data_IF_512302182366
#
_entry.id   IF_512302182366
#
_cell.length_a   1.000
_cell.length_b   1.000
_cell.length_c   1.000
_cell.angle_alpha   90.00
_cell.angle_beta   90.00
_cell.angle_gamma   90.00
#
_symmetry.space_group_name_H-M   'P 1'
#
loop_
_entity.id
_entity.type
_entity.pdbx_description
1 polymer ?
#
# COMPACT_ATOMS: atom_id res chain seq x y z
N UNK A 1 -30.51 2.33 -31.40
CA UNK A 1 -29.58 3.37 -30.27
C UNK A 1 -29.04 2.92 -29.36
N UNK A 2 -27.74 2.87 -29.98
CA UNK A 2 -26.77 2.18 -29.22
C UNK A 2 -25.31 2.82 -29.79
N UNK A 3 -24.88 4.48 -28.85
CA UNK A 3 -23.84 4.77 -29.26
C UNK A 3 -23.52 5.34 -27.61
N UNK A 4 -22.76 4.18 -26.93
CA UNK A 4 -22.14 4.65 -25.68
C UNK A 4 -20.80 3.45 -25.55
N UNK A 5 -19.87 3.89 -25.18
CA UNK A 5 -18.77 3.38 -24.71
C UNK A 5 -17.48 2.74 -25.53
N UNK A 6 -17.37 3.64 -26.57
CA UNK A 6 -15.79 3.42 -27.58
C UNK A 6 -14.60 4.62 -26.58
N UNK A 7 -15.43 5.79 -26.71
CA UNK A 7 -14.33 6.69 -26.26
C UNK A 7 -14.11 6.59 -24.47
N UNK A 8 -14.57 5.97 -23.79
CA UNK A 8 -14.17 5.85 -22.12
C UNK A 8 -12.97 4.30 -22.10
N UNK A 9 -12.95 4.12 -22.95
CA UNK A 9 -11.93 2.61 -22.63
C UNK A 9 -10.76 3.19 -23.03
N UNK A 10 -10.57 4.33 -24.12
CA UNK A 10 -9.31 4.43 -25.03
C UNK A 10 -8.95 5.58 -23.88
N UNK A 11 -9.59 6.43 -23.04
CA UNK A 11 -9.09 7.36 -22.23
C UNK A 11 -8.51 6.34 -21.13
N UNK A 12 -9.04 5.38 -20.58
CA UNK A 12 -8.34 4.73 -19.46
C UNK A 12 -7.58 4.18 -19.83
N UNK A 13 -6.81 3.58 -21.00
CA UNK A 13 -5.77 2.75 -21.83
C UNK A 13 -4.76 3.93 -22.00
N UNK A 14 -5.05 5.24 -22.02
CA UNK A 14 -4.19 6.13 -22.80
C UNK A 14 -3.80 6.59 -21.33
N UNK A 15 -4.76 7.07 -20.36
CA UNK A 15 -4.10 7.13 -18.62
C UNK A 15 -3.32 6.12 -17.60
N UNK A 16 -3.55 4.89 -18.75
CA UNK A 16 -2.53 3.51 -18.58
C UNK A 16 -1.22 4.13 -18.89
N UNK A 17 -0.82 4.44 -19.74
CA UNK A 17 0.61 4.61 -20.81
C UNK A 17 1.58 5.85 -20.05
N UNK A 18 0.81 6.77 -19.31
CA UNK A 18 1.40 7.97 -18.46
C UNK A 18 2.10 7.71 -16.94
N UNK A 19 1.54 5.95 -17.00
CA UNK A 19 2.13 6.02 -15.49
C UNK A 19 3.66 5.64 -15.10
N UNK A 20 4.24 6.86 -14.42
CA UNK A 20 5.32 6.92 -14.16
C UNK A 20 6.33 4.83 -13.90
N UNK A 21 7.40 4.78 -13.90
CA UNK A 21 8.15 3.59 -13.98
C UNK A 21 7.90 2.84 -13.18
N UNK A 22 7.65 3.35 -11.21
CA UNK A 22 7.30 2.55 -10.09
C UNK A 22 5.51 2.41 -10.29
N UNK A 23 5.18 2.03 -11.40
CA UNK A 23 3.80 1.30 -11.54
C UNK A 23 3.75 -0.04 -12.10
N UNK A 24 4.00 -0.61 -11.18
CA UNK A 24 3.77 -2.11 -11.29
C UNK A 24 2.54 -2.78 -11.88
N UNK A 25 2.25 -3.83 -12.76
CA UNK A 25 0.81 -4.41 -13.26
C UNK A 25 0.79 -5.33 -11.85
N UNK A 26 -0.75 -5.44 -11.13
CA UNK A 26 -1.20 -6.77 -10.34
C UNK A 26 -1.01 -6.20 -8.91
N UNK A 27 -0.91 -7.21 -7.79
CA UNK A 27 -0.56 -6.85 -6.58
C UNK A 27 0.97 -7.12 -6.37
N UNK A 28 1.59 -6.57 -5.06
CA UNK A 28 2.90 -7.01 -4.83
C UNK A 28 3.09 -8.72 -4.17
N UNK A 29 4.07 -9.09 -3.69
CA UNK A 29 4.55 -10.64 -3.54
C UNK A 29 3.99 -10.22 -1.79
N UNK A 30 4.19 -9.39 -1.30
CA UNK A 30 3.21 -8.94 0.12
C UNK A 30 2.06 -9.17 0.53
N UNK A 31 1.54 -8.83 -0.64
CA UNK A 31 0.39 -8.40 -0.45
C UNK A 31 -0.60 -10.33 -1.15
N UNK A 32 0.20 -11.03 -2.27
CA UNK A 32 -0.07 -12.61 -2.25
C UNK A 32 0.37 -12.97 -0.68
N UNK A 33 1.39 -12.71 -0.48
CA UNK A 33 1.64 -13.92 0.77
C UNK A 33 0.51 -13.00 2.38
N UNK A 34 0.11 -11.95 2.39
CA UNK A 34 -0.58 -11.36 3.48
C UNK A 34 -1.82 -12.27 3.55
N UNK A 35 -2.75 -12.12 2.32
CA UNK A 35 -3.74 -12.83 1.95
C UNK A 35 -3.67 -14.17 2.28
N UNK A 36 -2.71 -15.08 1.62
CA UNK A 36 -2.28 -16.65 2.04
C UNK A 36 -2.23 -16.80 3.17
N UNK A 37 -1.76 -16.16 4.10
CA UNK A 37 -1.06 -15.99 5.72
C UNK A 37 -2.46 -15.98 6.44
N UNK A 38 -3.38 -15.00 6.33
CA UNK A 38 -4.11 -14.62 6.89
C UNK A 38 -5.97 -15.62 6.63
N UNK A 39 -5.74 -16.10 5.43
CA UNK A 39 -6.85 -17.08 5.21
C UNK A 39 -6.25 -18.22 5.86
N UNK A 40 -4.96 -18.81 6.08
CA UNK A 40 -4.66 -19.75 5.91
C UNK A 40 -4.71 -20.54 8.31
N UNK A 41 -4.94 -18.81 8.79
CA UNK A 41 -4.73 -18.56 10.04
C UNK A 41 -6.02 -18.24 10.18
N UNK A 42 -6.95 -18.29 9.30
CA UNK A 42 -8.76 -17.57 9.52
C UNK A 42 -8.79 -16.22 10.20
N UNK A 43 -7.93 -16.00 9.67
CA UNK A 43 -8.36 -14.16 10.23
C UNK A 43 -9.51 -14.10 8.90
N UNK A 44 -9.25 -14.46 7.89
CA UNK A 44 -10.41 -13.68 6.37
C UNK A 44 -11.76 -13.93 7.12
N UNK A 45 -11.80 -14.84 8.42
CA UNK A 45 -13.19 -15.03 9.03
C UNK A 45 -13.51 -13.93 9.39
N UNK A 46 -12.94 -12.87 9.59
CA UNK A 46 -12.90 -11.56 10.47
C UNK A 46 -13.34 -10.64 9.48
N UNK A 47 -14.23 -9.50 9.69
CA UNK A 47 -14.26 -8.11 9.70
C UNK A 47 -13.05 -7.30 9.70
N UNK A 48 -11.66 -7.38 9.00
CA UNK A 48 -10.66 -6.56 9.61
C UNK A 48 -10.47 -5.06 9.00
N UNK A 49 -9.67 -4.18 9.65
CA UNK A 49 -9.32 -2.78 9.32
C UNK A 49 -7.96 -2.89 9.24
N UNK A 50 -7.52 -2.58 7.83
CA UNK A 50 -6.10 -2.23 7.44
C UNK A 50 -5.82 -0.67 7.27
N UNK A 51 -4.14 -0.88 7.44
CA UNK A 51 -3.84 0.36 7.30
C UNK A 51 -2.73 0.29 6.43
N UNK A 52 -2.86 0.84 4.73
CA UNK A 52 -1.96 0.75 4.29
C UNK A 52 -1.04 2.16 3.77
N UNK A 53 0.69 2.02 4.35
CA UNK A 53 1.12 2.92 4.03
C UNK A 53 2.45 3.27 2.99
N UNK A 54 2.05 4.06 2.69
CA UNK A 54 2.65 4.84 1.25
C UNK A 54 1.89 3.66 0.50
N UNK A 55 0.52 3.38 0.17
CA UNK A 55 -0.24 2.93 -0.93
C UNK A 55 -0.23 2.77 -1.91
N UNK A 56 0.51 4.15 -2.75
CA UNK A 56 0.85 4.76 -4.22
C UNK A 56 -0.52 4.80 -4.59
N UNK A 57 -1.26 4.02 -6.03
CA UNK A 57 -1.61 4.16 -6.56
C UNK A 57 -3.33 3.67 -5.71
N UNK A 58 -2.80 2.25 -4.94
CA UNK A 58 -3.69 1.46 -4.56
C UNK A 58 -3.84 0.21 -4.48
N UNK A 59 -3.30 -0.15 -5.89
CA UNK A 59 -2.76 -1.56 -6.46
C UNK A 59 -3.31 -2.28 -5.38
N UNK A 60 -2.46 -2.52 -3.82
CA UNK A 60 -2.57 -3.70 -3.03
C UNK A 60 -4.08 -3.61 -2.09
N UNK A 61 -4.40 -1.96 -1.94
CA UNK A 61 -5.19 -2.40 -1.26
C UNK A 61 -6.42 -2.79 -1.91
N UNK A 62 -6.66 -2.16 -3.06
CA UNK A 62 -7.86 -2.98 -3.61
C UNK A 62 -7.30 -4.62 -3.88
N UNK A 63 -6.25 -5.00 -4.14
CA UNK A 63 -6.09 -6.48 -4.28
C UNK A 63 -7.16 -6.90 -2.70
N UNK A 64 -6.28 -6.23 -1.54
CA UNK A 64 -6.41 -6.84 -0.44
C UNK A 64 -8.03 -6.78 -0.15
N UNK A 65 -8.86 -5.89 -0.46
CA UNK A 65 -10.54 -5.66 -0.38
C UNK A 65 -11.01 -6.65 -1.51
N UNK A 66 -10.75 -7.17 -2.26
CA UNK A 66 -11.20 -8.13 -3.36
C UNK A 66 -11.21 -9.49 -2.49
N UNK A 67 -10.16 -9.56 -1.81
CA UNK A 67 -9.85 -11.02 -1.67
C UNK A 67 -9.74 -11.82 0.35
N UNK A 68 -9.84 -10.64 0.80
CA UNK A 68 -10.38 -10.81 2.23
C UNK A 68 -12.06 -9.70 2.87
N UNK A 69 -12.72 -10.21 3.51
CA UNK A 69 -13.53 -9.12 4.39
C UNK A 69 -12.70 -8.10 5.10
N UNK A 70 -12.34 -6.84 4.80
CA UNK A 70 -11.77 -6.13 5.24
C UNK A 70 -12.39 -4.83 4.96
N UNK A 71 -11.67 -3.53 5.37
CA UNK A 71 -11.71 -2.25 4.98
C UNK A 71 -10.42 -1.94 5.00
N UNK A 72 -9.86 -1.10 4.29
CA UNK A 72 -8.71 -0.80 3.71
C UNK A 72 -8.73 0.95 4.30
N UNK A 73 -7.70 1.57 4.99
CA UNK A 73 -7.22 3.00 4.84
C UNK A 73 -5.87 3.10 4.41
N UNK A 74 -5.58 3.51 2.49
CA UNK A 74 -5.00 3.73 2.04
C UNK A 74 -4.17 5.16 2.20
N UNK A 75 -2.97 5.63 2.68
CA UNK A 75 -2.24 6.40 2.74
C UNK A 75 -1.18 7.09 1.96
N UNK A 76 -0.73 8.32 1.36
CA UNK A 76 0.45 8.35 0.38
C UNK A 76 0.26 9.88 0.75
N UNK A 77 1.54 9.98 0.10
CA UNK A 77 2.04 11.75 0.59
C UNK A 77 1.58 12.37 -0.77
N UNK A 78 1.99 11.33 -1.94
CA UNK A 78 1.95 12.07 -3.74
C UNK A 78 0.28 11.87 -4.17
N UNK A 79 0.11 13.31 -3.93
CA UNK A 79 -1.79 13.61 -4.47
C UNK A 79 -1.49 13.05 -5.61
N UNK A 80 -0.60 12.54 -6.96
CA UNK A 80 -1.12 11.99 -7.85
C UNK A 80 -1.30 10.91 -8.18
N UNK A 81 -0.44 10.00 -6.87
CA UNK A 81 -1.01 8.75 -7.28
C UNK A 81 -2.25 8.41 -5.86
N UNK A 82 -2.57 9.06 -5.22
CA UNK A 82 -3.96 9.11 -4.86
C UNK A 82 -5.09 9.68 -5.49
N UNK A 83 -4.65 10.57 -6.02
CA UNK A 83 -5.98 11.10 -7.35
C UNK A 83 -6.03 9.38 -8.04
N UNK A 84 -5.17 9.28 -8.54
CA UNK A 84 -5.07 7.79 -9.55
C UNK A 84 -5.58 6.69 -8.53
N UNK A 85 -5.41 6.54 -7.16
CA UNK A 85 -6.14 5.72 -6.97
C UNK A 85 -7.47 5.50 -6.42
N UNK A 86 -8.40 7.01 -6.35
CA UNK A 86 -8.93 7.43 -5.95
C UNK A 86 -10.11 7.11 -7.25
N UNK A 87 -9.32 7.79 -8.55
CA UNK A 87 -10.22 7.58 -10.06
C UNK A 87 -10.67 5.75 -10.09
N UNK A 88 -9.46 5.26 -9.78
CA UNK A 88 -9.97 3.40 -10.02
C UNK A 88 -10.94 2.59 -9.01
N UNK A 89 -11.24 4.04 -8.08
CA UNK A 89 -11.96 2.94 -7.12
C UNK A 89 -13.35 2.87 -8.16
N UNK A 90 -13.88 1.48 -7.94
CA UNK A 90 -15.05 0.92 -8.79
C UNK A 90 -16.48 1.34 -7.49
N UNK A 91 -17.64 0.62 -8.27
CA UNK A 91 -18.57 0.91 -7.28
C UNK A 91 -18.66 -0.16 -6.19
N UNK A 92 -17.91 -1.80 -6.51
CA UNK A 92 -17.69 -2.55 -5.52
C UNK A 92 -16.78 -2.35 -4.29
N UNK A 93 -15.93 -1.26 -4.51
CA UNK A 93 -14.75 -0.90 -4.02
C UNK A 93 -15.52 0.15 -2.85
N UNK A 94 -16.45 1.14 -3.20
CA UNK A 94 -17.18 2.11 -2.38
C UNK A 94 -17.96 1.47 -1.13
N UNK A 95 -16.74 2.01 0.12
CA UNK A 95 -17.12 1.56 1.64
C UNK A 95 -16.17 0.59 1.95
N UNK A 96 -15.22 -0.06 1.27
CA UNK A 96 -14.50 -0.86 1.95
C UNK A 96 -12.92 -0.34 1.60
N UNK A 97 -12.59 1.16 0.89
CA UNK A 97 -11.95 1.55 0.93
C UNK A 97 -11.86 2.86 0.71
N UNK A 98 -10.93 3.65 1.58
CA UNK A 98 -10.31 5.08 1.42
C UNK A 98 -9.10 5.14 1.21
N UNK A 99 -8.98 6.46 0.22
CA UNK A 99 -7.51 6.83 -0.06
C UNK A 99 -6.90 8.31 0.85
N UNK A 100 -6.16 8.74 1.21
CA UNK A 100 -5.57 9.79 2.01
C UNK A 100 -4.23 10.23 1.62
N UNK A 101 -4.62 11.33 0.73
CA UNK A 101 -3.29 12.22 0.61
C UNK A 101 -2.57 12.87 1.70
N UNK A 102 -1.63 12.21 2.51
CA UNK A 102 -1.73 12.27 4.04
C UNK A 102 0.27 11.60 4.49
N UNK A 103 0.99 12.64 4.80
CA UNK A 103 2.17 11.75 5.40
C UNK A 103 1.73 11.18 6.62
N UNK A 104 2.19 10.00 6.96
CA UNK A 104 1.66 9.00 7.50
C UNK A 104 2.67 8.93 8.94
N UNK A 105 3.19 10.36 9.31
CA UNK A 105 3.54 11.32 10.34
C UNK A 105 2.26 11.66 11.04
N UNK A 106 1.48 12.07 10.36
CA UNK A 106 0.28 12.95 10.77
C UNK A 106 -1.33 11.81 10.82
N UNK A 107 -0.97 10.67 10.55
CA UNK A 107 -1.94 9.90 11.09
C UNK A 107 -2.39 9.91 12.50
N UNK A 108 -3.84 10.19 13.00
CA UNK A 108 -3.47 11.04 14.44
C UNK A 108 -4.16 9.67 15.27
N UNK A 109 -5.65 9.02 14.71
CA UNK A 109 -6.40 8.03 15.07
C UNK A 109 -6.65 6.92 14.46
N UNK A 110 -6.82 6.07 15.09
CA UNK A 110 -7.52 4.65 14.15
C UNK A 110 -6.96 3.15 14.92
N UNK A 111 -7.36 2.13 15.01
CA UNK A 111 -7.26 1.16 15.71
C UNK A 111 -7.37 -0.05 14.36
N UNK A 112 -5.98 -0.40 14.05
CA UNK A 112 -6.42 -1.09 12.62
C UNK A 112 -5.95 -3.07 13.26
N UNK A 113 -6.39 -3.94 12.61
CA UNK A 113 -5.94 -4.97 12.54
C UNK A 113 -4.54 -5.62 11.99
N UNK A 114 -4.47 -4.72 10.64
CA UNK A 114 -3.02 -4.96 10.21
C UNK A 114 -2.74 -3.74 9.53
N UNK A 115 -1.35 -3.95 9.27
CA UNK A 115 -0.70 -2.60 9.16
C UNK A 115 0.23 -3.55 7.85
N UNK A 116 0.50 -2.72 6.85
CA UNK A 116 0.78 -3.04 5.45
C UNK A 116 1.87 -2.23 5.15
N UNK A 117 2.87 -2.57 4.70
CA UNK A 117 3.74 -1.41 4.40
C UNK A 117 4.59 -1.89 3.04
N UNK A 118 4.68 -1.83 1.96
CA UNK A 118 4.78 -2.60 0.35
C UNK A 118 6.18 -1.85 0.30
N UNK A 119 7.21 -2.41 -0.15
CA UNK A 119 8.08 -1.70 -1.22
C UNK A 119 8.48 -0.33 -1.41
N UNK A 120 8.32 -0.05 0.06
CA UNK A 120 9.14 1.56 0.59
C UNK A 120 9.72 2.26 1.54
N UNK A 121 9.54 0.65 2.52
CA UNK A 121 10.47 0.84 4.06
C UNK A 121 12.08 1.50 3.87
N UNK A 122 12.69 1.02 2.70
CA UNK A 122 14.19 1.01 2.52
C UNK A 122 14.88 2.87 2.04
N UNK A 123 13.28 3.16 1.32
CA UNK A 123 13.35 4.59 1.01
C UNK A 123 13.37 5.65 2.09
N UNK A 124 12.98 4.90 3.53
CA UNK A 124 12.90 6.22 4.78
C UNK A 124 14.32 6.24 5.25
N UNK A 125 14.77 7.10 6.01
CA UNK A 125 15.80 7.65 6.27
C UNK A 125 15.28 7.34 7.97
N UNK A 126 16.73 7.16 8.78
CA UNK A 126 16.83 6.44 10.04
C UNK A 126 15.37 7.22 11.10
N UNK A 127 15.06 8.81 10.74
CA UNK A 127 14.57 9.28 11.48
C UNK A 127 12.39 9.21 11.39
N UNK A 128 12.41 9.12 10.08
CA UNK A 128 11.13 8.56 9.49
C UNK A 128 11.03 6.86 9.76
N UNK A 129 11.97 5.73 9.99
CA UNK A 129 11.39 4.73 10.37
C UNK A 129 11.55 4.95 11.65
N UNK A 130 11.83 5.53 12.73
CA UNK A 130 11.35 5.68 14.49
C UNK A 130 10.20 6.18 14.36
N UNK A 131 9.87 7.37 13.55
CA UNK A 131 8.44 7.80 13.49
C UNK A 131 7.60 6.58 13.29
N UNK A 132 7.74 6.11 12.12
CA UNK A 132 6.84 4.69 11.31
C UNK A 132 7.04 4.03 12.62
N UNK A 133 7.77 3.16 13.62
CA UNK A 133 7.66 2.18 14.77
C UNK A 133 6.82 3.25 15.72
N UNK A 134 7.07 4.33 16.15
CA UNK A 134 5.89 5.26 16.89
C UNK A 134 4.52 5.11 16.04
N UNK A 135 4.34 5.04 15.12
CA UNK A 135 2.97 5.04 14.38
C UNK A 135 2.18 4.05 14.66
N UNK A 136 3.38 2.13 14.27
CA UNK A 136 2.83 0.96 14.38
C UNK A 136 2.21 0.81 15.93
N UNK A 137 3.31 1.04 16.75
CA UNK A 137 2.92 1.12 17.98
C UNK A 137 1.65 1.53 18.90
N UNK A 138 1.00 2.84 18.23
CA UNK A 138 -0.06 3.90 18.41
C UNK A 138 -1.01 3.14 17.74
N UNK A 139 -1.04 2.64 16.71
CA UNK A 139 -2.24 2.24 15.72
C UNK A 139 -2.43 0.74 15.82
N UNK A 140 -1.52 0.04 16.11
CA UNK A 140 -1.80 -1.26 15.97
C UNK A 140 -3.10 -1.95 16.84
N UNK A 141 -3.59 -2.77 16.51
CA UNK A 141 -4.14 -3.07 17.69
C UNK A 141 -3.34 -4.40 18.46
N UNK A 142 -3.45 -4.55 19.77
CA UNK A 142 -3.35 -5.67 20.20
C UNK A 142 -3.72 -7.18 19.58
N UNK A 143 -2.51 -7.76 19.47
CA UNK A 143 -2.31 -8.98 18.51
C UNK A 143 -3.06 -8.78 16.98
N UNK A 144 -2.82 -7.65 16.58
CA UNK A 144 -2.19 -6.88 15.08
C UNK A 144 -1.21 -7.62 14.64
N UNK A 145 -1.49 -7.62 13.10
CA UNK A 145 -0.30 -8.14 12.00
C UNK A 145 0.15 -7.06 11.63
N UNK A 146 1.91 -7.16 11.34
CA UNK A 146 2.58 -5.76 10.40
C UNK A 146 2.83 -6.60 9.13
N UNK A 147 2.62 -6.52 8.21
CA UNK A 147 3.11 -6.95 6.97
C UNK A 147 4.37 -6.30 6.29
N UNK A 148 5.08 -5.91 6.29
CA UNK A 148 6.25 -5.03 5.86
C UNK A 148 7.49 -6.01 4.96
N UNK A 149 7.61 -5.14 3.59
CA UNK A 149 8.79 -5.71 3.40
C UNK A 149 10.29 -4.79 3.57
N UNK A 150 11.39 -5.62 3.34
CA UNK A 150 12.78 -4.70 3.25
C UNK A 150 13.72 -5.21 2.99
N UNK A 151 14.72 -4.52 2.05
CA UNK A 151 15.64 -4.80 1.41
C UNK A 151 16.69 -5.46 2.31
N UNK A 152 16.93 -7.07 1.96
CA UNK A 152 18.13 -7.57 2.45
C UNK A 152 19.30 -7.24 2.70
N UNK A 153 20.13 -7.31 3.47
CA UNK A 153 21.41 -6.69 3.58
C UNK A 153 22.51 -8.39 2.77
N UNK A 154 21.70 -9.45 2.65
CA UNK A 154 22.23 -10.81 1.77
C UNK A 154 21.40 -10.54 0.35
N UNK A 155 20.67 -9.51 -0.07
CA UNK A 155 19.85 -9.68 -1.97
C UNK A 155 21.66 -9.00 -2.05
N UNK A 156 22.40 -10.10 -2.94
CA UNK A 156 22.98 -10.14 -3.70
C UNK A 156 22.44 -9.71 -5.25
N UNK A 157 21.17 -9.09 -5.49
CA UNK A 157 21.12 -9.00 -6.93
C UNK A 157 21.01 -6.71 -6.40
N UNK A 158 20.39 -6.21 -4.92
CA UNK A 158 20.19 -5.33 -4.72
C UNK A 158 21.65 -4.32 -4.16
N UNK A 159 21.87 -5.48 -3.20
CA UNK A 159 23.10 -5.14 -1.94
C UNK A 159 24.00 -4.51 -2.82
N UNK A 160 24.90 -3.05 -2.32
CA UNK A 160 25.99 -2.03 -2.58
C UNK A 160 25.64 -1.64 -3.61
N UNK A 161 24.70 -1.18 -4.71
CA UNK A 161 24.08 -0.66 -5.90
C UNK A 161 23.36 0.71 -5.54
N UNK A 162 23.91 2.08 -5.98
CA UNK A 162 22.91 2.92 -5.63
C UNK A 162 24.04 3.93 -5.20
N UNK A 163 23.71 5.35 -5.04
CA UNK A 163 24.55 6.16 -4.04
C UNK A 163 24.37 6.29 -2.87
N UNK A 164 25.66 6.19 -1.99
CA UNK A 164 25.26 6.52 -0.48
C UNK A 164 24.83 7.10 0.33
N UNK A 165 23.43 6.90 0.93
CA UNK A 165 23.25 8.49 1.57
C UNK A 165 24.04 8.67 3.02
N UNK A 166 24.98 9.68 2.42
CA UNK A 166 26.31 10.59 3.04
C UNK A 166 25.48 10.48 4.52
N UNK A 167 26.13 9.82 5.60
CA UNK A 167 25.99 9.61 6.71
C UNK A 167 24.68 8.52 7.77
N UNK A 168 24.64 7.68 6.35
CA UNK A 168 23.77 6.18 6.80
C UNK A 168 24.47 4.97 6.25
N UNK A 169 25.61 4.41 7.04
CA UNK A 169 26.00 3.47 6.95
C UNK A 169 25.06 2.15 6.92
N UNK A 170 24.65 1.52 5.94
CA UNK A 170 23.75 0.26 5.71
C UNK A 170 22.57 0.52 6.16
N UNK A 171 21.94 1.89 5.71
CA UNK A 171 20.56 1.74 4.87
C UNK A 171 19.78 1.16 4.27
#
# INVERSE_FOLDING_TARGET
>A
MEQMNISNQNNRDEAKKERGPWMLKGPSELALAAVQFLKKHRYADKELTILDIACGNGRDSFYLIENLNCNVLGADISKEAIELARNDVQERHKGYVKFECIDFKDIKAGKYDIIFIANIYYNFRKKDREQLWHLIKRTLKPNGILFLTALSANDKEYYGKGEPVHGEYHS
#
